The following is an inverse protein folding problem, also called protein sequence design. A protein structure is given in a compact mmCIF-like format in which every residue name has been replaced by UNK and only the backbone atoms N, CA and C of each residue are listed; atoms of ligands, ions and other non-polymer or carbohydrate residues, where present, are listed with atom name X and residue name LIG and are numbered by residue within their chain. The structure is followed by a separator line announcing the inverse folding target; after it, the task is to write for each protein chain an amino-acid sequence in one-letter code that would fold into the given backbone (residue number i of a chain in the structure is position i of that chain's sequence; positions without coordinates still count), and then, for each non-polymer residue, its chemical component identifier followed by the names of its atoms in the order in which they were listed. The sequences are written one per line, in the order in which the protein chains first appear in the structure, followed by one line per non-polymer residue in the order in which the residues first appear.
data_IF_026564645859
#
_entry.id   IF_026564645859
#
_cell.length_a   1.000
_cell.length_b   1.000
_cell.length_c   1.000
_cell.angle_alpha   90.00
_cell.angle_beta   90.00
_cell.angle_gamma   90.00
#
_symmetry.space_group_name_H-M   'P 1'
#
loop_
_entity.id
_entity.type
_entity.pdbx_description
1 polymer ?
#
# COMPACT_ATOMS: atom_id res chain seq x y z
N UNK A 1 2.47 -24.25 -7.08
CA UNK A 1 1.88 -22.87 -6.93
C UNK A 1 1.64 -22.51 -5.07
N UNK A 2 2.47 -22.24 -4.33
CA UNK A 2 2.01 -21.70 -2.76
C UNK A 2 0.95 -20.65 -2.88
N UNK A 3 0.08 -20.54 -1.82
CA UNK A 3 -0.48 -19.39 -1.84
C UNK A 3 0.11 -18.52 -1.22
N UNK A 4 -0.15 -17.26 -0.71
CA UNK A 4 0.80 -15.75 -0.55
C UNK A 4 -0.04 -15.39 0.77
N UNK A 5 -0.90 -16.29 1.20
CA UNK A 5 -1.68 -16.09 2.62
C UNK A 5 -3.02 -15.77 2.44
N UNK A 6 -4.15 -16.08 3.95
CA UNK A 6 -5.53 -15.43 3.77
C UNK A 6 -5.75 -14.27 3.65
N UNK A 7 -6.31 -14.19 2.71
CA UNK A 7 -7.16 -12.16 2.54
C UNK A 7 -8.52 -12.13 3.25
N UNK A 8 -8.68 -10.92 4.56
CA UNK A 8 -10.02 -11.04 4.11
C UNK A 8 -9.88 -9.84 3.88
N UNK A 9 -11.10 -10.11 2.43
CA UNK A 9 -11.43 -8.68 1.74
C UNK A 9 -13.03 -7.98 1.85
N UNK A 10 -13.02 -6.99 1.84
CA UNK A 10 -14.83 -6.03 2.21
C UNK A 10 -15.42 -5.79 0.58
N UNK A 11 -16.31 -7.18 0.50
CA UNK A 11 -16.88 -7.24 -0.72
C UNK A 11 -17.64 -5.67 -1.55
N UNK A 12 -18.15 -4.71 -0.61
CA UNK A 12 -18.74 -3.80 -1.22
C UNK A 12 -20.20 -4.06 -1.24
N UNK A 13 -20.77 -4.97 -0.51
CA UNK A 13 -22.31 -5.19 -0.29
C UNK A 13 -22.57 -3.98 0.59
N UNK A 14 -21.98 -3.29 1.53
CA UNK A 14 -22.60 -2.16 2.63
C UNK A 14 -22.31 -0.76 1.87
N UNK A 15 -21.25 -1.02 1.37
CA UNK A 15 -20.73 0.33 0.74
C UNK A 15 -19.62 0.11 -0.28
N UNK A 16 -20.40 0.54 -1.62
CA UNK A 16 -19.21 -0.16 -3.19
C UNK A 16 -17.47 0.87 -2.91
N UNK A 17 -17.80 1.87 -2.83
CA UNK A 17 -16.68 2.73 -2.49
C UNK A 17 -15.71 2.14 -1.54
N UNK A 18 -15.64 0.86 -0.79
CA UNK A 18 -14.98 -0.43 0.07
C UNK A 18 -14.50 -1.37 -0.48
N UNK A 19 -14.88 -1.53 -1.89
CA UNK A 19 -14.95 -2.66 -2.25
C UNK A 19 -13.41 -3.02 -2.68
N UNK A 20 -12.60 -4.18 -2.51
CA UNK A 20 -11.64 -4.93 -2.67
C UNK A 20 -10.75 -4.31 -1.77
N UNK A 21 -10.77 -3.35 -0.75
CA UNK A 21 -10.41 -2.81 0.52
C UNK A 21 -9.66 -4.28 1.24
N UNK A 22 -8.49 -4.48 1.61
CA UNK A 22 -8.15 -5.64 2.51
C UNK A 22 -8.11 -5.11 3.84
N UNK A 23 -9.22 -5.77 4.71
CA UNK A 23 -9.42 -6.03 6.18
C UNK A 23 -8.39 -6.59 6.95
N UNK A 24 -8.00 -8.02 6.87
CA UNK A 24 -6.73 -8.11 7.48
C UNK A 24 -6.18 -9.23 6.40
N UNK A 25 -5.05 -9.83 6.40
CA UNK A 25 -4.21 -10.54 5.88
C UNK A 25 -3.78 -11.78 7.32
N UNK A 26 -3.90 -13.14 7.22
CA UNK A 26 -3.53 -13.79 7.74
C UNK A 26 -4.27 -13.70 9.14
N UNK A 27 -5.32 -12.92 9.13
CA UNK A 27 -6.27 -12.32 10.27
C UNK A 27 -5.84 -11.33 10.99
N UNK A 28 -4.44 -10.89 10.43
CA UNK A 28 -4.07 -9.66 10.97
C UNK A 28 -4.10 -8.40 10.16
N UNK A 29 -4.42 -7.02 11.07
CA UNK A 29 -4.16 -5.70 9.76
C UNK A 29 -3.05 -4.98 10.14
N UNK A 30 -1.79 -5.39 10.98
CA UNK A 30 -1.15 -5.13 10.91
C UNK A 30 0.04 -6.11 10.80
N UNK A 31 1.38 -5.86 10.06
CA UNK A 31 2.25 -6.87 9.96
C UNK A 31 2.96 -6.58 11.10
N UNK A 32 4.31 -7.91 11.76
CA UNK A 32 5.01 -7.76 13.03
C UNK A 32 6.62 -7.80 11.93
N UNK A 33 6.44 -7.01 10.74
CA UNK A 33 7.83 -7.33 10.45
C UNK A 33 8.62 -6.41 10.53
N UNK A 34 8.76 -4.96 10.41
CA UNK A 34 9.22 -4.07 10.78
C UNK A 34 9.53 -3.55 11.87
N UNK A 35 10.67 -2.52 11.97
CA UNK A 35 10.79 -2.23 13.09
C UNK A 35 10.01 -1.03 13.85
N UNK A 36 9.46 -1.48 15.52
CA UNK A 36 8.68 0.21 15.89
C UNK A 36 9.77 0.85 16.62
N UNK A 37 11.43 0.38 16.38
CA UNK A 37 11.98 1.02 17.89
C UNK A 37 12.75 2.51 16.93
N UNK A 38 12.79 2.82 15.73
CA UNK A 38 13.43 3.91 15.43
C UNK A 38 12.67 4.97 16.64
N UNK A 39 13.37 5.62 17.35
CA UNK A 39 12.64 6.45 18.02
C UNK A 39 12.08 7.35 17.94
N UNK A 40 10.44 7.65 17.63
CA UNK A 40 9.76 8.37 17.00
C UNK A 40 9.00 7.91 15.31
N UNK A 41 9.55 6.82 15.83
CA UNK A 41 8.67 6.11 14.11
C UNK A 41 7.36 5.39 14.35
N UNK A 42 6.34 5.88 13.52
CA UNK A 42 4.42 5.68 13.73
C UNK A 42 4.51 4.09 13.37
N UNK A 43 3.68 4.02 13.80
CA UNK A 43 3.08 2.39 13.59
C UNK A 43 2.99 1.85 12.17
N UNK A 44 3.27 2.76 11.14
CA UNK A 44 3.00 2.91 9.50
C UNK A 44 3.72 2.24 8.55
N UNK A 45 4.77 1.54 9.06
CA UNK A 45 5.59 0.63 7.94
C UNK A 45 4.97 -0.61 8.20
N UNK A 46 4.16 -1.08 9.93
CA UNK A 46 3.39 -2.42 9.58
C UNK A 46 2.04 -2.53 9.10
N UNK A 47 1.37 -1.44 8.74
CA UNK A 47 -0.23 -1.18 8.85
C UNK A 47 -0.28 -2.06 7.26
N UNK A 48 -1.61 -2.87 7.38
CA UNK A 48 -1.91 -3.45 5.94
C UNK A 48 -3.01 -2.15 5.67
N UNK A 49 -3.02 -1.93 4.52
CA UNK A 49 -3.48 -0.68 4.41
C UNK A 49 -3.76 -1.09 2.47
N UNK A 50 -5.11 -0.44 1.84
CA UNK A 50 -5.39 -0.58 0.76
C UNK A 50 -5.98 -1.52 0.16
N UNK A 51 -5.63 -1.72 -1.36
CA UNK A 51 -5.64 -3.30 -1.67
C UNK A 51 -4.64 -4.01 -2.07
N UNK A 52 -5.06 -5.30 -2.69
CA UNK A 52 -3.75 -5.91 -3.56
C UNK A 52 -3.68 -5.83 -4.47
N UNK A 53 -4.14 -4.32 -5.45
CA UNK A 53 -3.36 -3.90 -6.84
C UNK A 53 -4.24 -4.53 -7.71
N UNK A 54 -4.89 -5.50 -7.25
CA UNK A 54 -5.70 -6.40 -8.81
C UNK A 54 -7.03 -5.46 -9.26
N UNK A 55 -7.57 -4.92 -8.17
CA UNK A 55 -9.11 -3.87 -8.49
C UNK A 55 -8.32 -2.91 -7.30
N UNK A 56 -9.66 -1.78 -7.43
CA UNK A 56 -10.06 -0.76 -6.52
C UNK A 56 -11.04 -0.71 -6.64
N UNK A 57 -11.65 0.32 -5.29
CA UNK A 57 -12.61 0.94 -5.48
C UNK A 57 -13.28 1.59 -6.79
N UNK A 58 -14.76 1.92 -7.11
CA UNK A 58 -15.01 2.16 -8.33
C UNK A 58 -15.51 4.08 -7.92
N UNK A 59 -15.55 4.45 -9.21
CA UNK A 59 -15.68 6.12 -9.16
C UNK A 59 -13.97 7.26 -8.51
N UNK A 60 -13.43 7.04 -9.34
CA UNK A 60 -11.89 6.92 -8.98
C UNK A 60 -11.38 8.06 -9.52
N UNK A 61 -12.36 8.82 -10.09
CA UNK A 61 -12.31 10.13 -10.67
C UNK A 61 -11.64 11.33 -10.35
N UNK A 62 -10.65 12.32 -10.14
CA UNK A 62 -10.12 12.88 -9.23
C UNK A 62 -9.29 12.06 -7.96
N UNK A 63 -8.81 11.33 -8.05
CA UNK A 63 -8.26 10.54 -6.75
C UNK A 63 -6.96 10.74 -7.00
N UNK A 64 -6.31 11.33 -6.10
CA UNK A 64 -4.68 11.41 -6.57
C UNK A 64 -3.61 10.47 -5.88
N UNK A 65 -4.23 9.49 -4.72
CA UNK A 65 -3.52 9.07 -4.13
C UNK A 65 -4.48 7.33 -4.20
N UNK A 66 -3.99 6.36 -4.15
CA UNK A 66 -4.30 5.23 -4.10
C UNK A 66 -3.11 4.32 -2.82
N UNK A 67 -3.67 3.13 -2.22
CA UNK A 67 -2.45 2.50 -1.21
C UNK A 67 -2.83 1.06 -1.91
N UNK A 68 -1.17 0.34 -1.51
CA UNK A 68 -1.56 -0.88 -2.25
C UNK A 68 -0.94 -1.93 -0.97
N UNK A 69 -0.90 -3.21 -0.46
CA UNK A 69 -0.88 -3.75 0.69
C UNK A 69 -0.36 -5.28 -0.67
N UNK A 70 1.24 -5.35 -0.48
CA UNK A 70 1.92 -6.47 -1.46
C UNK A 70 2.46 -7.22 -0.10
N UNK A 71 1.56 -8.52 -0.14
CA UNK A 71 2.93 -9.90 0.35
C UNK A 71 4.27 -9.70 0.45
N UNK A 72 4.40 -9.94 -1.15
CA UNK A 72 6.08 -9.86 -1.80
C UNK A 72 6.98 -9.61 -1.39
N UNK A 73 6.61 -8.25 -1.21
CA UNK A 73 7.20 -6.65 -0.78
C UNK A 73 7.45 -6.71 0.73
N UNK A 74 6.29 -7.67 1.43
CA UNK A 74 5.79 -7.29 2.77
C UNK A 74 5.57 -5.65 3.23
N UNK A 75 4.78 -5.06 2.37
CA UNK A 75 4.41 -3.72 2.66
C UNK A 75 3.58 -3.32 2.20
N UNK A 76 3.03 -2.26 2.56
CA UNK A 76 2.40 -1.03 1.96
C UNK A 76 2.66 -0.16 1.28
N UNK A 77 2.19 0.18 0.36
CA UNK A 77 2.90 1.27 -0.83
C UNK A 77 2.00 2.39 -1.51
N UNK A 78 2.00 3.43 -1.77
CA UNK A 78 1.13 4.31 -2.47
C UNK A 78 1.81 4.91 -3.40
N UNK A 79 0.72 4.96 -4.38
CA UNK A 79 0.95 5.31 -5.65
C UNK A 79 0.44 7.07 -6.04
N UNK A 80 0.76 7.64 -6.81
CA UNK A 80 -0.21 8.68 -7.10
C UNK A 80 -0.30 8.86 -8.57
N UNK A 81 -1.63 9.72 -9.33
CA UNK A 81 -1.94 10.05 -10.38
C UNK A 81 -0.84 10.81 -11.04
N UNK A 82 -0.29 10.55 -12.12
CA UNK A 82 0.39 11.17 -13.31
C UNK A 82 -0.06 11.71 -14.15
N UNK A 83 -1.34 11.08 -14.70
CA UNK A 83 -2.14 11.46 -15.99
C UNK A 83 -2.88 10.56 -16.78
N UNK A 84 -3.67 11.07 -17.75
CA UNK A 84 -4.35 10.07 -18.07
C UNK A 84 -4.41 9.62 -19.12
N UNK A 85 -4.19 8.55 -19.55
CA UNK A 85 -4.17 7.40 -20.55
C UNK A 85 -5.09 7.06 -21.11
N UNK A 86 -4.83 5.50 -22.11
CA UNK A 86 -5.90 4.78 -22.71
C UNK A 86 -4.76 3.68 -22.67
N UNK A 87 -5.76 2.28 -22.66
CA UNK A 87 -4.97 0.79 -23.11
C UNK A 87 -6.69 0.21 -23.68
N UNK A 88 -6.12 0.05 -24.84
CA UNK A 88 -6.98 -0.48 -26.07
C UNK A 88 -8.83 0.32 -26.26
N UNK A 89 -8.30 1.60 -26.73
CA UNK A 89 -9.79 2.71 -26.47
C UNK A 89 -10.18 2.97 -25.23
N UNK A 90 -9.90 1.97 -23.70
CA UNK A 90 -10.74 2.48 -22.91
C UNK A 90 -9.84 3.32 -22.46
N UNK A 91 -10.35 4.86 -21.55
CA UNK A 91 -9.77 5.64 -20.61
C UNK A 91 -9.42 5.17 -19.60
N UNK A 92 -8.13 5.68 -19.19
CA UNK A 92 -7.20 4.82 -17.78
C UNK A 92 -6.27 5.74 -17.71
N UNK A 93 -6.99 5.85 -15.75
CA UNK A 93 -5.89 6.61 -14.96
C UNK A 93 -4.33 6.36 -15.06
N UNK A 94 -3.44 6.62 -15.18
CA UNK A 94 -1.82 6.00 -14.77
C UNK A 94 -1.06 6.56 -13.62
N UNK A 95 -1.36 5.24 -12.80
CA UNK A 95 -0.49 5.90 -11.03
C UNK A 95 1.17 5.15 -11.50
N UNK A 96 1.53 5.94 -10.59
CA UNK A 96 3.19 5.54 -10.28
C UNK A 96 3.64 5.47 -8.86
N UNK A 97 4.86 5.06 -8.31
CA UNK A 97 5.38 5.56 -6.84
C UNK A 97 5.82 6.96 -6.63
N UNK A 98 5.71 7.06 -5.87
CA UNK A 98 6.94 8.55 -5.39
C UNK A 98 8.18 7.61 -5.16
N UNK A 99 9.06 8.81 -5.34
CA UNK A 99 10.73 8.58 -5.05
C UNK A 99 10.79 8.26 -3.80
N UNK A 100 10.10 8.12 -2.54
CA UNK A 100 10.04 8.08 -1.10
C UNK A 100 9.71 6.43 -0.72
N UNK A 101 8.93 5.50 -1.83
CA UNK A 101 8.99 4.18 -2.00
C UNK A 101 10.17 3.46 -1.44
N UNK A 102 11.24 3.76 -2.36
CA UNK A 102 12.69 3.28 -2.27
C UNK A 102 13.99 4.03 -1.62
N UNK A 103 14.24 5.25 -2.86
CA UNK A 103 15.20 5.94 -2.66
C UNK A 103 15.45 7.02 -1.49
N UNK A 104 14.08 7.79 -1.31
CA UNK A 104 14.19 8.93 -0.60
C UNK A 104 13.89 8.82 0.78
N UNK A 105 14.65 7.80 2.25
CA UNK A 105 14.38 7.74 3.36
C UNK A 105 14.93 8.34 4.10
N UNK A 106 13.70 8.49 5.34
CA UNK A 106 13.83 9.50 6.16
C UNK A 106 12.63 9.98 7.19
N UNK A 107 12.76 9.89 8.42
CA UNK A 107 11.78 10.67 9.29
C UNK A 107 10.69 11.24 8.60
N UNK A 108 11.39 12.28 8.00
CA UNK A 108 10.14 13.14 6.44
C UNK A 108 9.69 12.35 5.96
N UNK A 109 9.65 11.13 5.39
CA UNK A 109 9.37 10.58 4.44
C UNK A 109 8.17 9.39 4.97
N UNK A 110 8.41 9.66 6.30
CA UNK A 110 7.66 8.88 7.21
C UNK A 110 7.69 7.02 6.53
N UNK A 111 9.15 6.64 6.77
CA UNK A 111 9.68 5.86 5.95
C UNK A 111 10.38 5.14 6.39
N UNK A 112 11.53 5.17 7.36
CA UNK A 112 12.46 4.69 8.53
C UNK A 112 12.53 3.69 9.14
N UNK A 113 11.30 3.51 9.42
CA UNK A 113 11.29 2.24 9.74
C UNK A 113 11.50 1.23 9.23
N UNK A 114 11.57 1.17 7.76
CA UNK A 114 11.88 -0.21 6.96
C UNK A 114 13.12 0.13 6.94
N UNK A 115 14.28 0.64 7.72
CA UNK A 115 15.96 0.47 7.88
C UNK A 115 15.57 -0.28 9.42
N UNK A 116 15.60 -2.06 9.00
CA UNK A 116 16.15 -2.28 10.46
C UNK A 116 17.43 -2.65 10.46
N UNK A 117 18.54 -2.26 10.07
CA UNK A 117 19.65 -2.18 9.96
C UNK A 117 20.32 -0.56 9.65
N UNK A 118 21.07 0.24 10.58
CA UNK A 118 21.37 1.18 10.85
C UNK A 118 22.33 0.88 11.05
N UNK A 119 23.63 0.62 10.08
CA UNK A 119 25.22 1.00 9.86
C UNK A 119 25.52 2.23 10.87
N UNK A 120 26.02 2.27 11.29
CA UNK A 120 27.10 3.62 12.80
C UNK A 120 27.88 3.90 11.98
N UNK A 121 27.47 5.05 11.49
CA UNK A 121 28.67 6.33 10.68
C UNK A 121 29.77 6.31 11.83
#
# INVERSE_FOLDING_TARGET
MTEDGIYTINTGVKNALETQMIEFWNGKNMLDKWSNSSRGSSMTCNKIEGTDGSGYPPFREGVQRMTIFSSDICRTVDIKYVGSSSYEGIPAARYVTDDNFLNKIGPEHNNDCFCVNRIPK
#
